data_IF_149329630001
#
_entry.id   IF_149329630001
#
_cell.length_a   1.000
_cell.length_b   1.000
_cell.length_c   1.000
_cell.angle_alpha   90.00
_cell.angle_beta   90.00
_cell.angle_gamma   90.00
#
_symmetry.space_group_name_H-M   'P 1'
#
loop_
_entity.id
_entity.type
_entity.pdbx_description
1 polymer ?
#
# COMPACT_ATOMS: atom_id res chain seq x y z
N UNK A 1 -100.20 -22.66 -48.10
CA UNK A 1 -99.30 -22.41 -47.12
C UNK A 1 -97.64 -21.97 -47.14
N UNK A 2 -97.59 -20.54 -46.75
CA UNK A 2 -96.43 -20.13 -46.91
C UNK A 2 -96.01 -19.71 -45.46
N UNK A 3 -95.10 -20.90 -45.17
CA UNK A 3 -94.11 -20.39 -43.92
C UNK A 3 -93.40 -18.80 -43.88
N UNK A 4 -94.37 -17.78 -43.32
CA UNK A 4 -93.32 -16.76 -42.50
C UNK A 4 -92.51 -17.04 -42.07
N UNK A 5 -90.56 -16.89 -42.02
CA UNK A 5 -90.14 -16.85 -40.54
C UNK A 5 -90.24 -15.55 -39.88
N UNK A 6 -90.61 -15.55 -38.97
CA UNK A 6 -90.27 -14.01 -38.03
C UNK A 6 -88.07 -14.37 -37.62
N UNK A 7 -88.12 -13.12 -38.14
CA UNK A 7 -86.45 -12.66 -38.15
C UNK A 7 -86.35 -12.19 -36.47
N UNK A 8 -85.73 -12.94 -35.68
CA UNK A 8 -85.92 -12.16 -34.13
C UNK A 8 -84.23 -10.93 -34.26
N UNK A 9 -85.42 -9.94 -33.96
CA UNK A 9 -84.18 -9.02 -33.76
C UNK A 9 -83.10 -8.79 -32.39
N UNK A 10 -82.09 -9.28 -32.39
CA UNK A 10 -81.30 -9.13 -31.14
C UNK A 10 -79.94 -9.86 -31.54
N UNK A 11 -79.62 -10.26 -32.57
CA UNK A 11 -78.45 -11.01 -32.67
C UNK A 11 -77.14 -10.68 -33.48
N UNK A 12 -78.06 -9.57 -34.95
CA UNK A 12 -76.36 -9.11 -35.37
C UNK A 12 -75.81 -7.84 -35.10
N UNK A 13 -76.80 -6.86 -34.56
CA UNK A 13 -75.88 -5.79 -33.26
C UNK A 13 -74.81 -6.21 -32.07
N UNK A 14 -75.16 -7.90 -31.34
CA UNK A 14 -74.66 -8.00 -30.88
C UNK A 14 -73.57 -8.69 -31.49
N UNK A 15 -73.60 -9.03 -32.47
CA UNK A 15 -72.19 -10.32 -33.24
C UNK A 15 -71.11 -8.64 -33.42
N UNK A 16 -72.42 -7.93 -34.23
CA UNK A 16 -70.86 -6.39 -34.42
C UNK A 16 -70.19 -5.61 -33.17
N UNK A 17 -71.31 -5.70 -32.00
CA UNK A 17 -70.30 -4.93 -31.03
C UNK A 17 -69.43 -6.12 -30.22
N UNK A 18 -69.46 -7.39 -30.27
CA UNK A 18 -68.54 -8.03 -29.73
C UNK A 18 -67.50 -8.12 -30.60
N UNK A 19 -67.71 -8.59 -32.16
CA UNK A 19 -66.51 -8.44 -33.39
C UNK A 19 -65.81 -6.80 -33.07
N UNK A 20 -66.54 -5.78 -32.69
CA UNK A 20 -65.95 -4.18 -32.77
C UNK A 20 -64.90 -4.69 -31.22
N UNK A 21 -65.30 -5.30 -30.17
CA UNK A 21 -64.69 -5.59 -28.73
C UNK A 21 -63.39 -6.36 -28.53
N UNK A 22 -63.74 -7.40 -29.75
CA UNK A 22 -62.51 -8.24 -29.96
C UNK A 22 -61.18 -7.46 -30.78
N UNK A 23 -61.54 -6.65 -31.59
CA UNK A 23 -60.64 -6.16 -32.66
C UNK A 23 -60.09 -5.24 -31.73
N UNK A 24 -61.01 -4.29 -31.04
CA UNK A 24 -59.79 -3.53 -30.35
C UNK A 24 -59.07 -3.65 -29.19
N UNK A 25 -59.88 -5.06 -28.31
CA UNK A 25 -58.57 -5.72 -27.44
C UNK A 25 -57.99 -6.27 -28.15
N UNK A 26 -57.52 -6.81 -29.17
CA UNK A 26 -56.46 -7.11 -30.22
C UNK A 26 -55.69 -6.08 -30.68
N UNK A 27 -55.94 -5.08 -30.60
CA UNK A 27 -55.25 -3.92 -30.90
C UNK A 27 -54.55 -3.50 -29.82
N UNK A 28 -55.63 -3.50 -28.91
CA UNK A 28 -54.82 -2.95 -27.27
C UNK A 28 -53.47 -3.87 -26.77
N UNK A 29 -53.88 -5.02 -27.07
CA UNK A 29 -53.21 -6.03 -26.94
C UNK A 29 -51.93 -6.06 -27.56
N UNK A 30 -51.95 -5.71 -28.93
CA UNK A 30 -50.59 -5.76 -29.90
C UNK A 30 -49.89 -4.74 -30.01
N UNK A 31 -50.36 -3.49 -29.43
CA UNK A 31 -49.85 -2.21 -29.24
C UNK A 31 -48.96 -2.42 -28.06
N UNK A 32 -49.45 -2.60 -27.05
CA UNK A 32 -48.27 -2.75 -25.79
C UNK A 32 -47.66 -4.09 -25.34
N UNK A 33 -47.83 -5.26 -26.55
CA UNK A 33 -46.79 -5.92 -26.61
C UNK A 33 -45.35 -5.45 -27.07
N UNK A 34 -46.11 -4.73 -28.25
CA UNK A 34 -44.88 -4.42 -29.64
C UNK A 34 -44.46 -2.76 -28.52
N UNK A 35 -45.12 -1.91 -27.85
CA UNK A 35 -44.72 -0.81 -26.90
C UNK A 35 -43.56 -1.63 -25.87
N UNK A 36 -44.06 -2.81 -25.29
CA UNK A 36 -42.91 -3.17 -23.81
C UNK A 36 -41.88 -4.07 -24.96
N UNK A 37 -41.86 -4.36 -26.16
CA UNK A 37 -40.70 -5.51 -26.49
C UNK A 37 -39.83 -4.26 -27.25
N UNK A 38 -39.85 -2.79 -27.14
CA UNK A 38 -39.16 -2.35 -27.39
C UNK A 38 -38.53 -1.39 -26.34
N UNK A 39 -39.31 -1.02 -25.58
CA UNK A 39 -39.37 -0.07 -24.44
C UNK A 39 -38.65 -0.68 -23.22
N UNK A 40 -38.98 -2.07 -22.98
CA UNK A 40 -38.27 -2.82 -21.94
C UNK A 40 -36.95 -3.03 -21.85
N UNK A 41 -36.36 -3.31 -23.14
CA UNK A 41 -34.90 -3.70 -23.33
C UNK A 41 -33.99 -2.25 -23.65
N UNK A 42 -34.24 -1.35 -23.44
CA UNK A 42 -33.91 0.04 -23.75
C UNK A 42 -33.90 0.93 -22.39
N UNK A 43 -34.95 0.43 -21.75
CA UNK A 43 -34.72 1.44 -20.57
C UNK A 43 -34.46 0.23 -19.66
N UNK A 44 -34.05 -1.11 -19.52
CA UNK A 44 -33.69 -2.12 -18.54
C UNK A 44 -31.60 -1.65 -19.08
N UNK A 45 -31.47 -1.38 -20.40
CA UNK A 45 -29.92 -1.05 -20.73
C UNK A 45 -29.74 0.45 -20.31
N UNK A 46 -30.46 0.92 -20.16
CA UNK A 46 -30.30 2.80 -19.19
C UNK A 46 -30.21 2.42 -17.82
N UNK A 47 -30.99 1.81 -17.33
CA UNK A 47 -31.07 1.44 -15.42
C UNK A 47 -30.01 0.77 -15.26
N UNK A 48 -29.27 -0.36 -16.17
CA UNK A 48 -28.07 -0.65 -15.86
C UNK A 48 -26.85 -0.17 -15.92
N UNK A 49 -26.60 0.49 -17.20
CA UNK A 49 -25.60 1.81 -17.24
C UNK A 49 -25.79 2.37 -15.99
N UNK A 50 -26.68 3.34 -15.59
CA UNK A 50 -26.56 4.21 -14.75
C UNK A 50 -26.23 3.86 -13.32
N UNK A 51 -26.50 2.15 -12.77
CA UNK A 51 -26.37 1.69 -12.15
C UNK A 51 -25.36 1.38 -11.80
N UNK A 52 -24.47 0.92 -13.08
CA UNK A 52 -22.77 0.62 -13.09
C UNK A 52 -22.14 1.84 -12.59
N UNK A 53 -22.52 2.94 -13.69
CA UNK A 53 -21.90 4.03 -12.83
C UNK A 53 -22.00 4.77 -11.62
N UNK A 54 -22.90 4.71 -11.33
CA UNK A 54 -23.26 4.80 -9.65
C UNK A 54 -22.53 3.65 -8.50
N UNK A 55 -22.47 2.47 -9.42
CA UNK A 55 -21.11 1.79 -8.16
C UNK A 55 -19.94 2.01 -8.07
N UNK A 56 -19.29 2.38 -9.57
CA UNK A 56 -18.38 3.03 -9.81
C UNK A 56 -18.00 4.22 -9.14
N UNK A 57 -18.54 4.81 -8.91
CA UNK A 57 -18.80 6.27 -7.99
C UNK A 57 -18.82 5.76 -6.62
N UNK A 58 -19.51 5.00 -6.44
CA UNK A 58 -19.55 4.81 -4.88
C UNK A 58 -18.04 3.92 -4.41
N UNK A 59 -17.11 3.15 -5.02
CA UNK A 59 -15.68 2.75 -5.02
C UNK A 59 -15.15 3.72 -5.06
N UNK A 60 -15.14 4.72 -6.38
CA UNK A 60 -13.99 5.63 -6.25
C UNK A 60 -14.40 6.64 -4.57
N UNK A 61 -15.44 6.42 -4.05
CA UNK A 61 -15.75 7.52 -2.69
C UNK A 61 -14.84 6.43 -1.56
N UNK A 62 -15.41 4.88 -1.90
CA UNK A 62 -14.67 3.78 -0.88
C UNK A 62 -12.87 4.23 -0.68
N UNK A 63 -12.54 4.47 -2.31
CA UNK A 63 -10.71 4.50 -2.63
C UNK A 63 -10.22 5.70 -1.73
N UNK A 64 -11.03 6.94 -2.38
CA UNK A 64 -11.06 8.21 -1.22
C UNK A 64 -11.11 8.44 0.19
N UNK A 65 -11.96 7.64 0.93
CA UNK A 65 -12.40 7.67 1.95
C UNK A 65 -11.27 6.66 2.50
N UNK A 66 -10.63 5.66 1.76
CA UNK A 66 -9.40 4.60 2.70
C UNK A 66 -8.19 5.54 2.84
N UNK A 67 -7.70 6.53 1.54
CA UNK A 67 -7.12 6.87 1.42
C UNK A 67 -7.11 8.67 2.64
N UNK A 68 -8.26 8.79 2.96
CA UNK A 68 -8.15 10.22 3.70
C UNK A 68 -8.03 9.33 5.41
N UNK A 69 -8.24 8.14 5.58
CA UNK A 69 -7.93 7.42 6.97
C UNK A 69 -6.54 7.75 7.21
N UNK A 70 -5.07 7.72 6.11
CA UNK A 70 -4.17 7.63 6.30
C UNK A 70 -3.74 9.02 7.12
N UNK A 71 -4.33 10.13 6.33
CA UNK A 71 -4.38 11.38 6.85
C UNK A 71 -5.01 11.79 8.24
N UNK A 72 -5.53 10.84 8.71
CA UNK A 72 -6.24 11.13 10.05
C UNK A 72 -4.75 10.88 10.99
N UNK A 73 -4.95 11.92 12.00
CA UNK A 73 -3.71 11.88 13.36
C UNK A 73 -3.92 10.78 14.24
N UNK A 74 -5.41 10.18 14.66
CA UNK A 74 -5.41 9.04 15.66
C UNK A 74 -5.95 7.86 14.85
N UNK A 75 -5.35 6.67 15.81
CA UNK A 75 -5.99 5.38 15.60
C UNK A 75 -7.69 5.18 16.01
N UNK A 76 -8.30 4.26 15.37
CA UNK A 76 -9.64 4.50 15.38
C UNK A 76 -10.39 5.57 14.55
N UNK A 77 -10.17 6.06 13.78
CA UNK A 77 -10.71 6.86 12.64
C UNK A 77 -11.58 6.34 11.94
N UNK A 78 -12.90 6.67 11.81
CA UNK A 78 -13.81 5.75 11.11
C UNK A 78 -14.29 6.00 9.85
N UNK A 79 -14.74 5.77 8.59
CA UNK A 79 -15.64 6.22 8.26
C UNK A 79 -16.95 5.14 7.63
N UNK A 80 -18.03 5.53 6.68
CA UNK A 80 -19.07 4.77 6.32
C UNK A 80 -19.14 4.71 4.99
N UNK A 81 -19.19 3.79 4.62
CA UNK A 81 -19.14 4.34 2.67
C UNK A 81 -20.43 3.35 1.87
N UNK A 82 -21.46 3.70 1.43
CA UNK A 82 -22.84 3.31 0.86
C UNK A 82 -22.37 2.55 -0.74
N UNK A 83 -22.37 1.55 -0.65
CA UNK A 83 -22.44 0.70 -2.04
C UNK A 83 -23.69 0.40 -2.36
N UNK A 84 -24.36 1.26 -3.51
CA UNK A 84 -25.59 0.85 -4.10
C UNK A 84 -25.36 -0.47 -5.05
N UNK A 85 -26.36 -1.46 -4.16
CA UNK A 85 -26.14 -3.19 -4.85
C UNK A 85 -27.40 -2.83 -5.64
N UNK A 86 -28.60 -2.34 -5.83
CA UNK A 86 -30.18 -2.34 -6.89
C UNK A 86 -29.66 -1.27 -7.69
N UNK A 87 -30.30 -0.97 -8.37
CA UNK A 87 -30.68 0.25 -9.57
C UNK A 87 -31.74 1.09 -8.57
N UNK A 88 -32.08 2.09 -7.90
CA UNK A 88 -32.60 3.02 -7.85
C UNK A 88 -34.39 3.18 -8.34
N UNK A 89 -34.51 2.75 -9.47
CA UNK A 89 -35.81 3.23 -10.30
C UNK A 89 -36.35 1.33 -10.09
N UNK A 90 -37.41 1.30 -9.54
CA UNK A 90 -38.60 0.54 -10.00
C UNK A 90 -39.11 0.76 -11.33
N UNK A 91 -38.79 0.52 -12.12
CA UNK A 91 -39.15 0.46 -13.64
C UNK A 91 -40.46 -0.92 -13.17
N UNK A 92 -41.70 -0.46 -13.41
CA UNK A 92 -42.72 -0.98 -13.30
C UNK A 92 -42.93 -2.27 -14.28
N UNK A 93 -41.84 -2.50 -15.52
CA UNK A 93 -41.69 -2.99 -16.51
C UNK A 93 -40.58 -4.07 -17.13
N UNK A 94 -39.64 -3.37 -15.48
CA UNK A 94 -37.98 -4.01 -15.65
C UNK A 94 -38.40 -5.40 -15.65
N UNK A 95 -37.48 -6.56 -16.18
CA UNK A 95 -37.31 -7.64 -15.56
C UNK A 95 -36.94 -7.26 -14.04
N UNK A 96 -36.50 -8.45 -12.87
CA UNK A 96 -36.24 -8.66 -11.69
C UNK A 96 -34.54 -7.03 -11.74
N UNK A 97 -34.84 -6.05 -11.01
CA UNK A 97 -33.86 -5.54 -10.42
C UNK A 97 -32.19 -6.02 -10.61
N UNK A 98 -31.40 -5.94 -11.55
CA UNK A 98 -30.06 -6.35 -11.39
C UNK A 98 -29.53 -6.23 -10.53
N UNK A 99 -29.64 -6.93 -9.11
CA UNK A 99 -28.83 -7.11 -8.48
C UNK A 99 -27.22 -7.31 -7.87
N UNK A 100 -26.33 -6.64 -7.65
CA UNK A 100 -24.86 -6.59 -7.31
C UNK A 100 -24.84 -7.73 -5.94
N UNK A 101 -23.85 -8.64 -6.01
CA UNK A 101 -23.40 -8.89 -4.70
C UNK A 101 -21.85 -8.14 -4.55
N UNK A 102 -21.77 -8.56 -2.86
CA UNK A 102 -20.51 -7.46 -2.56
C UNK A 102 -19.56 -8.80 -1.53
N UNK A 103 -18.48 -8.26 -1.93
CA UNK A 103 -17.76 -9.26 -1.20
C UNK A 103 -16.29 -8.72 -0.64
N UNK A 104 -16.14 -9.25 0.67
CA UNK A 104 -14.62 -8.60 1.41
C UNK A 104 -13.70 -10.06 1.67
N UNK A 105 -12.29 -9.55 1.25
CA UNK A 105 -11.39 -10.86 1.33
C UNK A 105 -10.24 -10.26 1.93
N UNK A 106 -9.35 -10.14 2.87
CA UNK A 106 -8.35 -9.52 3.17
C UNK A 106 -6.75 -10.50 3.04
N UNK A 107 -6.79 -11.77 2.32
CA UNK A 107 -5.99 -12.26 1.91
C UNK A 107 -5.52 -12.03 0.30
N UNK A 108 -6.08 -11.54 -0.22
CA UNK A 108 -6.23 -11.03 -1.82
C UNK A 108 -5.43 -10.22 -2.35
N UNK A 109 -5.34 -10.08 -3.47
CA UNK A 109 -4.65 -8.85 -3.98
C UNK A 109 -3.21 -8.09 -3.39
N UNK A 110 -2.78 -9.09 -3.20
CA UNK A 110 -1.74 -9.23 -2.59
C UNK A 110 -0.40 -7.98 -3.33
N UNK A 111 0.02 -7.08 -2.47
CA UNK A 111 1.64 -5.80 -3.06
C UNK A 111 2.53 -6.10 -1.92
N UNK A 112 3.57 -5.87 -2.70
CA UNK A 112 5.26 -6.21 -1.64
C UNK A 112 5.91 -5.81 -2.36
N UNK A 113 6.95 -4.45 -1.06
CA UNK A 113 8.10 -3.84 -2.04
C UNK A 113 9.45 -5.04 -1.20
N UNK A 114 10.22 -4.96 -2.01
CA UNK A 114 11.72 -5.64 -1.30
C UNK A 114 12.84 -5.53 -2.13
N UNK A 115 13.69 -5.58 -1.68
CA UNK A 115 15.44 -5.26 -1.96
C UNK A 115 15.75 -6.42 -2.27
N UNK A 116 16.49 -6.32 -3.41
CA UNK A 116 17.57 -7.64 -3.76
C UNK A 116 18.56 -7.42 -3.66
N UNK A 117 19.23 -7.81 -2.67
CA UNK A 117 21.49 -7.39 -2.47
C UNK A 117 21.45 -8.58 -2.90
N UNK A 118 22.77 -9.02 -3.42
CA UNK A 118 24.01 -10.15 -3.67
C UNK A 118 24.75 -10.04 -2.70
N UNK A 119 25.28 -11.38 -2.41
CA UNK A 119 26.36 -11.15 -1.12
C UNK A 119 25.82 -12.39 -0.08
N UNK A 120 26.89 -12.64 0.70
CA UNK A 120 27.11 -13.50 1.87
C UNK A 120 27.68 -12.86 3.17
N UNK A 121 26.70 -12.43 4.35
CA UNK A 121 27.72 -11.66 4.73
C UNK A 121 28.30 -12.54 6.00
N UNK A 122 28.83 -12.03 6.27
CA UNK A 122 29.70 -12.47 7.35
C UNK A 122 28.44 -13.03 8.89
N UNK A 123 28.68 -14.00 9.73
CA UNK A 123 27.51 -14.90 10.42
C UNK A 123 28.28 -13.77 11.69
N UNK A 124 27.01 -14.00 12.51
CA UNK A 124 27.58 -12.79 13.95
C UNK A 124 27.17 -11.52 14.03
N UNK A 125 26.53 -10.52 15.23
CA UNK A 125 26.41 -9.33 15.48
C UNK A 125 27.84 -8.61 15.41
N UNK A 126 27.66 -7.49 14.66
CA UNK A 126 28.33 -6.04 14.72
C UNK A 126 29.14 -6.17 15.77
N UNK A 127 30.75 -6.18 16.63
CA UNK A 127 30.47 -5.85 17.87
C UNK A 127 31.60 -4.84 17.83
N UNK A 128 31.69 -3.32 18.58
CA UNK A 128 32.84 -2.65 18.81
C UNK A 128 32.91 -2.50 19.85
N UNK A 129 34.09 -2.80 20.67
CA UNK A 129 34.53 -2.47 21.84
C UNK A 129 36.16 -2.12 22.21
N UNK A 130 37.22 -2.50 20.94
CA UNK A 130 38.20 -1.35 20.56
C UNK A 130 38.00 -0.33 20.29
N UNK A 131 36.62 0.18 19.48
CA UNK A 131 36.90 1.84 19.05
C UNK A 131 37.69 1.82 18.33
N UNK A 132 38.42 1.00 17.59
CA UNK A 132 39.77 1.34 16.33
C UNK A 132 39.42 2.34 15.26
N UNK A 133 37.92 1.88 15.04
CA UNK A 133 37.65 2.85 13.59
C UNK A 133 36.59 3.43 14.00
N UNK A 134 37.69 4.55 14.57
CA UNK A 134 36.18 5.90 15.61
C UNK A 134 36.53 7.22 15.58
N UNK A 135 35.91 8.15 14.84
CA UNK A 135 36.25 9.71 14.87
C UNK A 135 36.39 10.17 16.23
N UNK A 136 37.12 10.75 16.65
CA UNK A 136 37.01 11.15 18.76
C UNK A 136 37.40 12.16 18.58
N UNK A 137 35.69 13.01 19.16
CA UNK A 137 36.31 14.39 19.87
C UNK A 137 36.17 14.50 21.21
N UNK A 138 37.17 15.07 22.10
CA UNK A 138 36.94 15.45 23.50
C UNK A 138 36.91 14.26 24.37
N UNK A 139 36.88 12.62 23.30
CA UNK A 139 36.47 11.46 23.99
C UNK A 139 38.19 10.61 24.36
N UNK A 140 38.49 10.25 25.35
CA UNK A 140 39.38 8.97 25.67
C UNK A 140 39.00 7.53 25.14
N UNK A 141 39.80 6.83 24.73
CA UNK A 141 39.88 5.26 24.25
C UNK A 141 41.36 4.82 25.37
N UNK A 142 40.28 3.69 25.95
CA UNK A 142 41.33 2.93 27.21
C UNK A 142 41.03 1.84 27.23
N UNK A 143 41.53 0.88 27.06
CA UNK A 143 41.37 -0.53 27.38
C UNK A 143 39.77 -1.09 27.24
N UNK A 144 39.08 -0.31 25.67
CA UNK A 144 38.37 -1.43 25.37
C UNK A 144 36.99 -0.24 25.55
N UNK A 145 37.37 0.67 26.13
CA UNK A 145 36.25 1.75 26.89
C UNK A 145 36.68 3.13 26.63
N UNK A 146 35.34 3.87 25.87
CA UNK A 146 35.22 5.47 25.55
C UNK A 146 35.14 6.15 26.70
N UNK A 147 35.75 7.40 27.20
CA UNK A 147 35.03 8.34 28.33
C UNK A 147 35.60 9.60 27.91
N UNK A 148 35.33 10.47 28.51
CA UNK A 148 35.28 11.93 28.14
C UNK A 148 36.29 12.44 28.97
N UNK A 149 37.19 13.13 27.80
CA UNK A 149 38.57 13.31 28.19
C UNK A 149 38.80 14.95 28.61
N UNK A 150 39.73 14.88 29.74
CA UNK A 150 39.78 15.78 30.44
C UNK A 150 40.88 17.31 30.30
N UNK A 151 40.16 18.78 30.22
CA UNK A 151 39.57 19.21 32.13
C UNK A 151 38.29 19.53 31.62
N UNK A 152 37.27 19.01 32.13
CA UNK A 152 35.81 19.84 32.89
C UNK A 152 35.09 20.53 32.08
N UNK A 153 33.80 20.27 32.11
CA UNK A 153 32.64 21.20 30.89
C UNK A 153 32.92 20.67 29.12
N UNK A 154 32.23 19.57 29.28
CA UNK A 154 32.32 19.07 27.86
C UNK A 154 31.29 18.23 27.23
N UNK A 155 30.77 18.51 26.19
CA UNK A 155 30.40 17.57 25.30
C UNK A 155 31.31 16.81 24.93
N UNK A 156 31.08 15.85 24.65
CA UNK A 156 32.29 14.97 23.95
C UNK A 156 31.23 14.08 23.11
N UNK A 157 32.23 13.53 21.32
CA UNK A 157 31.22 12.55 20.58
C UNK A 157 32.01 11.67 20.17
N UNK A 158 32.20 10.26 19.81
CA UNK A 158 32.43 9.40 18.84
C UNK A 158 32.01 9.01 18.18
N UNK A 159 32.11 8.48 16.55
CA UNK A 159 31.67 8.20 15.65
C UNK A 159 32.11 7.11 14.88
N UNK A 160 31.38 6.14 15.20
CA UNK A 160 31.71 4.87 14.44
C UNK A 160 32.58 5.15 12.55
N UNK A 161 33.80 4.74 12.53
CA UNK A 161 34.51 5.46 11.16
C UNK A 161 35.06 4.51 10.49
N UNK A 162 34.35 3.46 9.81
CA UNK A 162 35.23 2.28 9.10
C UNK A 162 35.99 2.69 7.32
N UNK A 163 35.79 3.66 7.03
CA UNK A 163 35.97 4.54 5.96
C UNK A 163 37.81 3.36 5.79
N UNK A 164 38.15 2.63 4.76
CA UNK A 164 39.54 2.82 4.17
C UNK A 164 40.70 3.83 3.70
N UNK A 165 39.86 4.91 3.57
CA UNK A 165 40.89 6.39 3.62
C UNK A 165 40.99 7.17 4.46
N UNK A 166 41.54 7.74 4.51
CA UNK A 166 41.99 8.54 6.06
C UNK A 166 41.23 9.82 5.41
N UNK A 167 40.61 10.58 6.78
CA UNK A 167 40.11 11.38 6.29
C UNK A 167 38.50 11.45 5.79
N UNK A 168 38.03 10.23 5.26
CA UNK A 168 36.77 10.07 5.07
C UNK A 168 35.92 9.33 5.95
N UNK A 169 34.70 9.63 6.32
CA UNK A 169 33.58 8.85 6.53
C UNK A 169 33.41 7.77 5.93
N UNK A 170 33.29 6.68 6.87
CA UNK A 170 32.81 5.79 6.27
C UNK A 170 32.03 4.48 7.26
N UNK A 171 31.15 3.76 6.39
CA UNK A 171 30.24 2.68 7.14
C UNK A 171 30.88 1.71 7.56
N UNK A 172 30.39 0.77 8.66
CA UNK A 172 30.47 -0.50 8.83
C UNK A 172 29.90 -1.46 7.45
N UNK A 173 30.58 -1.70 6.57
CA UNK A 173 30.34 -2.94 5.86
C UNK A 173 29.67 -4.06 6.27
N UNK A 174 28.50 -4.63 5.96
CA UNK A 174 27.99 -5.84 6.18
C UNK A 174 28.03 -7.12 5.38
N UNK A 175 28.37 -6.73 3.99
CA UNK A 175 28.78 -7.50 2.84
C UNK A 175 27.66 -7.51 2.31
N UNK A 176 26.50 -7.15 2.67
CA UNK A 176 25.04 -7.28 1.74
C UNK A 176 23.92 -6.62 1.96
N UNK A 177 22.99 -6.17 1.03
CA UNK A 177 22.02 -5.76 0.87
C UNK A 177 20.43 -6.24 1.17
N UNK A 178 21.01 -7.41 1.74
CA UNK A 178 20.04 -8.72 2.35
C UNK A 178 19.56 -8.66 3.68
N UNK A 179 20.00 -7.42 4.45
CA UNK A 179 20.28 -7.50 5.49
C UNK A 179 19.07 -6.95 6.78
N UNK A 180 18.50 -7.30 7.52
CA UNK A 180 17.45 -6.67 8.82
C UNK A 180 18.29 -6.20 9.84
N UNK A 181 18.28 -5.32 10.34
CA UNK A 181 18.77 -5.06 11.64
C UNK A 181 17.59 -5.17 12.80
N UNK A 182 18.33 -5.98 14.12
CA UNK A 182 17.19 -6.09 14.90
C UNK A 182 17.69 -5.60 15.90
N UNK A 183 19.13 -5.81 17.24
CA UNK A 183 18.85 -5.08 18.31
C UNK A 183 20.38 -4.51 18.28
N UNK A 184 20.71 -3.31 19.07
CA UNK A 184 21.55 -2.48 19.48
C UNK A 184 21.60 -2.63 20.96
N UNK A 185 22.74 -2.87 21.15
CA UNK A 185 23.31 -3.06 22.56
C UNK A 185 24.33 -2.29 23.28
N UNK A 186 24.65 -1.59 24.46
CA UNK A 186 25.92 -1.40 24.52
C UNK A 186 26.44 -1.63 26.46
N UNK A 187 26.83 -1.64 26.67
CA UNK A 187 26.51 -0.90 28.36
C UNK A 187 27.41 0.19 28.46
N UNK A 188 27.40 0.98 29.75
CA UNK A 188 27.62 2.08 30.05
C UNK A 188 28.07 1.95 31.83
N UNK A 189 28.69 2.77 32.40
CA UNK A 189 28.88 3.25 33.81
C UNK A 189 28.19 4.69 33.88
N UNK A 190 27.11 5.08 34.03
CA UNK A 190 26.90 6.70 34.13
C UNK A 190 26.77 7.17 35.79
N UNK A 191 27.61 7.10 36.02
CA UNK A 191 27.37 8.34 37.70
C UNK A 191 27.18 9.55 37.64
N UNK A 192 26.72 9.73 38.67
CA UNK A 192 25.16 11.47 39.04
C UNK A 192 25.89 12.71 37.72
N UNK A 193 24.89 13.11 37.52
CA UNK A 193 25.22 14.01 36.76
C UNK A 193 26.25 13.67 35.53
N UNK A 194 25.91 12.77 34.62
CA UNK A 194 26.43 12.35 33.46
C UNK A 194 25.54 12.02 32.53
N UNK A 195 25.72 11.71 31.20
CA UNK A 195 24.76 11.33 30.50
C UNK A 195 25.13 10.59 28.95
N UNK A 196 24.92 9.37 28.26
CA UNK A 196 25.34 9.09 27.28
C UNK A 196 24.14 8.85 26.47
N UNK A 197 24.12 9.88 25.10
CA UNK A 197 23.25 9.71 23.90
C UNK A 197 23.71 8.75 22.91
N UNK A 198 23.12 7.50 22.49
CA UNK A 198 23.30 6.83 21.19
C UNK A 198 22.61 7.54 20.18
N UNK A 199 23.25 7.63 19.07
CA UNK A 199 22.79 7.55 17.29
C UNK A 199 23.03 6.68 16.92
N UNK A 200 22.19 5.69 15.45
CA UNK A 200 22.46 5.05 14.45
C UNK A 200 21.89 5.15 13.47
N UNK A 201 22.20 5.20 12.42
CA UNK A 201 22.05 5.33 11.20
C UNK A 201 22.48 4.35 9.73
N UNK A 202 21.77 4.28 8.59
CA UNK A 202 22.72 3.24 8.15
C UNK A 202 22.08 3.75 6.10
N UNK A 203 22.93 3.19 5.66
CA UNK A 203 23.11 3.87 3.99
C UNK A 203 23.17 2.46 3.38
N UNK A 204 22.64 2.65 1.80
CA UNK A 204 23.82 1.71 0.82
C UNK A 204 24.62 1.81 0.08
N UNK A 205 25.40 3.14 0.65
CA UNK A 205 26.60 3.36 0.43
C UNK A 205 28.07 3.62 1.41
N UNK A 206 29.10 3.14 1.20
CA UNK A 206 30.04 2.77 2.11
C UNK A 206 30.15 4.28 1.91
N UNK A 207 30.13 5.59 1.84
CA UNK A 207 30.59 6.66 1.84
C UNK A 207 29.31 7.34 3.20
N UNK A 208 28.17 6.81 3.31
CA UNK A 208 27.36 7.09 3.93
C UNK A 208 26.94 8.53 3.37
N UNK A 209 26.54 8.83 1.80
CA UNK A 209 26.47 10.23 1.46
C UNK A 209 24.77 10.25 1.62
N UNK A 210 24.16 9.39 1.87
CA UNK A 210 22.24 10.05 1.72
C UNK A 210 21.97 8.97 3.43
N UNK A 211 22.84 8.82 4.09
CA UNK A 211 22.50 8.84 5.77
C UNK A 211 22.18 9.81 5.85
N UNK A 212 20.70 9.77 6.95
CA UNK A 212 20.54 10.75 8.03
C UNK A 212 21.30 11.27 8.54
N UNK A 213 21.64 12.96 8.73
CA UNK A 213 22.13 13.96 9.48
C UNK A 213 21.81 13.00 10.83
N UNK A 214 22.97 13.50 11.74
CA UNK A 214 22.87 13.43 13.22
C UNK A 214 22.06 13.92 13.94
N UNK A 215 22.30 15.36 13.23
CA UNK A 215 20.89 16.22 14.00
C UNK A 215 19.86 15.50 13.62
N UNK A 216 19.45 15.05 13.24
CA UNK A 216 17.93 14.31 12.96
C UNK A 216 17.77 12.79 13.08
N UNK A 217 18.85 12.46 13.17
CA UNK A 217 18.97 11.06 13.60
C UNK A 217 18.35 10.86 15.13
N UNK A 218 17.20 9.75 15.59
CA UNK A 218 16.67 9.65 16.66
C UNK A 218 17.43 9.86 17.99
N UNK A 219 17.62 10.54 18.83
CA UNK A 219 18.47 9.99 20.13
C UNK A 219 17.78 9.52 20.90
N UNK A 220 18.95 8.15 21.53
CA UNK A 220 18.90 6.87 21.95
C UNK A 220 19.26 6.89 23.95
N UNK A 221 18.72 7.46 24.65
CA UNK A 221 18.85 7.44 26.10
C UNK A 221 19.37 6.04 26.66
N UNK A 222 20.70 6.43 27.08
CA UNK A 222 21.18 5.52 27.94
C UNK A 222 21.02 5.32 29.29
N UNK A 223 21.35 4.18 30.18
CA UNK A 223 20.97 3.63 31.38
C UNK A 223 22.27 3.07 32.04
N UNK A 224 22.34 3.43 33.64
CA UNK A 224 23.31 2.85 33.81
C UNK A 224 23.54 1.10 33.64
N UNK A 225 24.66 0.34 33.74
CA UNK A 225 24.73 -1.21 32.62
C UNK A 225 24.26 -0.81 31.55
N UNK A 226 23.64 -2.21 31.78
CA UNK A 226 23.34 -2.89 30.14
C UNK A 226 21.99 -2.10 29.72
N UNK A 227 22.35 -2.19 28.29
CA UNK A 227 21.34 -1.85 27.40
C UNK A 227 21.03 -1.95 25.89
N UNK A 228 19.29 -1.84 25.55
CA UNK A 228 19.15 -2.57 24.22
C UNK A 228 17.81 -2.16 23.67
N UNK A 229 18.20 -1.88 22.15
CA UNK A 229 17.11 -1.42 21.57
C UNK A 229 16.75 -1.83 20.03
N UNK A 230 15.53 -1.98 20.19
CA UNK A 230 15.28 -2.54 18.42
C UNK A 230 15.16 -1.35 17.45
N UNK A 231 16.07 -2.01 16.85
CA UNK A 231 16.76 -0.98 15.26
C UNK A 231 14.82 -0.74 14.58
N UNK A 232 14.49 -1.69 14.13
CA UNK A 232 12.87 -1.83 13.14
C UNK A 232 12.43 -0.77 13.72
N UNK A 233 12.68 0.12 14.23
CA UNK A 233 11.51 1.26 14.60
C UNK A 233 12.35 2.97 15.01
N UNK A 234 13.26 2.69 14.13
CA UNK A 234 14.61 4.02 14.49
C UNK A 234 14.52 4.63 13.02
N UNK A 235 13.60 5.67 12.63
CA UNK A 235 13.78 6.17 11.54
C UNK A 235 14.89 6.79 11.05
N UNK A 236 16.53 6.29 11.18
CA UNK A 236 17.61 6.49 10.47
C UNK A 236 18.10 5.22 10.03
N UNK A 237 17.31 4.33 10.41
CA UNK A 237 17.73 2.89 10.07
C UNK A 237 16.90 2.50 8.99
N UNK A 238 17.65 1.71 8.11
CA UNK A 238 16.19 0.94 6.77
C UNK A 238 17.13 -0.58 6.67
N UNK A 239 15.89 -1.34 6.71
CA UNK A 239 16.02 -2.75 6.22
C UNK A 239 16.68 -2.86 4.99
N UNK A 240 17.67 -3.74 4.44
CA UNK A 240 18.15 -3.66 3.12
C UNK A 240 19.56 -2.46 2.88
N UNK A 241 19.87 -1.56 3.77
CA UNK A 241 20.81 -1.10 3.87
C UNK A 241 22.22 -1.60 4.38
N UNK A 242 23.42 -1.81 3.54
CA UNK A 242 24.35 -2.79 4.01
C UNK A 242 25.66 -2.15 4.74
N UNK A 243 25.43 -0.71 4.76
CA UNK A 243 26.20 -0.54 5.80
C UNK A 243 25.78 0.54 6.81
N UNK A 244 26.59 0.57 7.89
CA UNK A 244 25.78 1.14 9.20
C UNK A 244 27.11 1.90 9.85
N UNK A 245 26.30 2.77 10.37
CA UNK A 245 27.20 3.79 11.52
C UNK A 245 26.92 3.83 13.41
N UNK A 246 26.97 4.25 13.83
CA UNK A 246 26.74 4.71 14.92
C UNK A 246 27.79 6.36 15.71
N UNK A 247 26.97 6.87 16.33
CA UNK A 247 27.85 7.78 17.46
C UNK A 247 27.47 8.20 18.76
N UNK A 248 28.35 8.46 19.21
CA UNK A 248 28.03 8.52 21.09
C UNK A 248 28.41 9.33 21.39
N UNK A 249 26.94 10.47 22.05
CA UNK A 249 27.23 11.62 22.67
C UNK A 249 28.04 11.67 23.76
N UNK A 250 28.70 11.96 24.74
CA UNK A 250 29.90 12.05 26.11
C UNK A 250 29.41 13.32 26.75
N UNK A 251 28.50 13.31 27.92
CA UNK A 251 28.39 14.23 28.55
C UNK A 251 28.49 14.48 30.33
N UNK A 252 29.31 15.24 30.67
CA UNK A 252 29.18 15.91 32.30
C UNK A 252 28.62 17.47 32.52
N UNK A 253 27.87 16.85 33.49
CA UNK A 253 28.11 18.25 34.43
C UNK A 253 28.75 18.29 35.52
N UNK A 254 29.22 17.45 36.03
CA UNK A 254 30.17 17.11 37.41
C UNK A 254 31.64 17.30 36.84
N UNK A 255 32.42 17.73 36.89
CA UNK A 255 33.78 17.82 36.66
C UNK A 255 34.59 16.78 37.02
N UNK A 256 34.23 16.33 37.98
CA UNK A 256 35.08 15.24 38.80
C UNK A 256 34.44 13.46 38.39
N UNK A 257 33.08 13.77 37.40
CA UNK A 257 32.62 12.10 37.04
C UNK A 257 32.80 12.35 35.27
N UNK A 258 32.66 11.07 35.36
CA UNK A 258 32.80 10.97 33.69
C UNK A 258 32.24 9.37 33.52
N UNK A 259 31.61 9.92 32.37
CA UNK A 259 30.59 8.91 31.92
C UNK A 259 31.40 8.05 30.73
N UNK A 260 31.27 6.60 30.82
CA UNK A 260 31.86 5.77 29.86
C UNK A 260 31.35 4.41 29.36
N UNK A 261 31.40 3.99 28.29
CA UNK A 261 31.03 3.54 26.86
C UNK A 261 31.85 2.09 26.89
N UNK A 262 31.69 1.14 27.25
CA UNK A 262 32.18 -0.13 27.17
C UNK A 262 32.12 -0.87 26.18
N UNK A 263 30.94 -0.86 25.89
CA UNK A 263 31.02 -2.27 24.45
C UNK A 263 29.77 -1.45 23.26
N UNK A 264 29.64 -1.78 21.99
CA UNK A 264 28.77 -1.66 21.18
C UNK A 264 28.51 -2.88 20.24
N UNK A 265 27.29 -3.21 20.27
CA UNK A 265 27.05 -4.30 19.49
C UNK A 265 25.09 -4.10 18.53
N UNK A 266 25.47 -4.38 17.48
CA UNK A 266 24.81 -4.08 16.17
C UNK A 266 24.12 -5.62 15.68
N UNK A 267 22.89 -6.06 16.26
CA UNK A 267 22.86 -7.54 16.01
C UNK A 267 22.00 -7.33 14.55
N UNK A 268 22.30 -8.55 13.70
CA UNK A 268 21.39 -8.09 12.25
C UNK A 268 21.42 -9.56 11.97
N UNK A 269 20.01 -9.67 10.73
CA UNK A 269 20.20 -11.09 10.53
C UNK A 269 19.65 -10.47 8.72
N UNK A 270 20.07 -12.09 8.33
CA UNK A 270 20.12 -12.31 6.56
C UNK A 270 19.20 -12.82 5.95
N UNK A 271 18.31 -12.85 5.48
CA UNK A 271 16.88 -12.96 4.49
C UNK A 271 17.34 -13.38 2.95
N UNK A 272 17.06 -14.29 2.72
CA UNK A 272 16.74 -14.70 1.45
C UNK A 272 15.18 -15.64 1.19
N UNK A 273 15.31 -15.26 -0.09
CA UNK A 273 16.28 -14.37 -1.05
C UNK A 273 16.07 -13.13 -1.82
N UNK A 274 15.06 -12.09 -0.48
CA UNK A 274 15.28 -10.44 -0.80
C UNK A 274 14.87 -10.48 0.43
N UNK A 275 14.56 -8.92 0.99
CA UNK A 275 14.18 -7.97 2.11
C UNK A 275 13.21 -7.70 2.04
N UNK A 276 11.93 -7.86 2.20
CA UNK A 276 10.81 -7.69 2.07
C UNK A 276 10.42 -5.83 2.86
N UNK A 277 10.08 -5.26 2.33
CA UNK A 277 10.38 -3.41 3.27
C UNK A 277 8.83 -3.43 3.55
N UNK A 278 8.08 -3.84 2.83
CA UNK A 278 6.65 -4.10 3.67
C UNK A 278 5.61 -4.73 2.38
N UNK A 279 4.68 -5.35 2.72
CA UNK A 279 3.24 -5.92 2.40
C UNK A 279 2.10 -5.33 2.84
N UNK A 280 0.99 -5.24 1.24
CA UNK A 280 -0.50 -5.02 1.76
C UNK A 280 -0.85 -5.90 1.36
N UNK A 281 -2.44 -6.45 1.67
CA UNK A 281 -3.15 -7.23 1.25
C UNK A 281 -4.28 -7.14 1.35
N UNK A 282 -5.16 -7.85 0.39
CA UNK A 282 -6.88 -7.41 0.50
C UNK A 282 -8.12 -6.71 -0.55
N UNK A 283 -9.34 -7.30 -0.80
CA UNK A 283 -9.84 -6.94 -1.49
C UNK A 283 -11.28 -6.62 -1.40
N UNK A 284 -11.88 -5.72 -1.88
CA UNK A 284 -13.24 -5.45 -1.72
C UNK A 284 -13.90 -5.18 -3.16
N UNK A 285 -15.05 -6.50 -3.22
CA UNK A 285 -15.31 -7.30 -4.82
C UNK A 285 -17.01 -6.58 -4.74
N UNK A 286 -17.59 -5.82 -6.13
CA UNK A 286 -18.67 -5.92 -6.30
C UNK A 286 -19.00 -6.69 -8.19
N UNK A 287 -19.51 -7.61 -7.77
CA UNK A 287 -20.31 -8.25 -9.29
C UNK A 287 -21.76 -7.95 -8.97
N UNK A 288 -22.52 -7.60 -10.59
CA UNK A 288 -23.39 -7.36 -11.14
C UNK A 288 -24.03 -8.48 -11.85
N UNK A 289 -25.10 -9.15 -11.79
CA UNK A 289 -25.85 -9.96 -13.11
C UNK A 289 -26.60 -9.07 -13.94
N UNK A 290 -25.69 -7.66 -14.73
CA UNK A 290 -26.62 -7.51 -15.62
C UNK A 290 -26.65 -8.07 -16.68
N UNK A 291 -28.13 -7.84 -17.65
CA UNK A 291 -28.24 -8.25 -18.81
C UNK A 291 -27.49 -8.10 -19.77
N UNK A 292 -27.18 -6.49 -20.11
CA UNK A 292 -26.94 -5.63 -20.91
C UNK A 292 -25.03 -5.12 -20.33
N UNK A 293 -24.87 -5.71 -19.47
CA UNK A 293 -22.88 -5.63 -18.92
C UNK A 293 -23.01 -6.56 -18.25
N UNK A 294 -22.64 -8.02 -19.11
CA UNK A 294 -22.23 -9.43 -18.83
C UNK A 294 -21.17 -9.15 -17.65
N UNK A 295 -21.33 -9.81 -16.87
CA UNK A 295 -19.69 -10.17 -15.59
C UNK A 295 -18.92 -8.78 -14.96
N UNK A 296 -19.77 -7.70 -15.46
CA UNK A 296 -19.49 -6.32 -14.34
C UNK A 296 -19.29 -6.38 -13.47
N UNK A 297 -17.69 -6.36 -12.79
CA UNK A 297 -17.43 -6.63 -11.59
C UNK A 297 -16.43 -5.03 -11.53
N UNK A 298 -16.11 -4.84 -10.17
CA UNK A 298 -15.43 -3.05 -9.60
C UNK A 298 -14.84 -4.28 -8.42
N UNK A 299 -13.38 -3.97 -8.27
CA UNK A 299 -12.79 -4.38 -7.37
C UNK A 299 -11.83 -3.30 -6.59
N UNK A 300 -11.99 -2.93 -5.29
CA UNK A 300 -10.83 -2.30 -4.94
C UNK A 300 -10.18 -2.99 -4.19
N UNK A 301 -8.31 -3.04 -4.22
CA UNK A 301 -7.41 -3.43 -4.64
C UNK A 301 -6.06 -2.34 -4.15
N UNK A 302 -5.71 -3.13 -2.84
CA UNK A 302 -4.27 -1.83 -2.72
C UNK A 302 -4.20 -0.68 -2.99
N UNK A 303 -5.51 0.06 -2.73
CA UNK A 303 -5.50 1.77 -2.72
C UNK A 303 -6.03 1.83 -5.10
N UNK A 304 -6.28 0.66 -5.28
CA UNK A 304 -6.59 0.91 -6.62
C UNK A 304 -8.36 0.65 -6.60
N UNK A 305 -8.69 1.16 -8.13
CA UNK A 305 -10.59 1.12 -8.29
C UNK A 305 -9.92 0.06 -9.62
N UNK A 306 -10.61 -1.35 -9.66
CA UNK A 306 -10.43 -1.93 -11.01
C UNK A 306 -11.65 -2.39 -11.43
N UNK A 307 -11.57 -2.02 -12.50
CA UNK A 307 -13.26 -2.50 -13.46
C UNK A 307 -13.03 -3.55 -14.29
N UNK A 308 -13.39 -4.98 -14.30
CA UNK A 308 -13.63 -5.85 -15.11
C UNK A 308 -14.87 -5.49 -16.08
N UNK A 309 -14.96 -6.02 -17.11
CA UNK A 309 -16.05 -6.15 -17.88
C UNK A 309 -15.68 -7.08 -19.16
N UNK A 310 -16.69 -8.43 -19.22
CA UNK A 310 -16.03 -9.44 -20.51
C UNK A 310 -14.09 -9.37 -20.19
N UNK A 311 -13.74 -9.64 -21.32
CA UNK A 311 -11.91 -9.64 -21.41
C UNK A 311 -11.57 -8.02 -21.46
N UNK A 312 -12.09 -7.22 -21.22
CA UNK A 312 -11.69 -6.17 -20.85
C UNK A 312 -11.63 -5.57 -19.48
N UNK A 313 -10.25 -5.54 -18.68
CA UNK A 313 -10.16 -4.61 -17.70
C UNK A 313 -8.98 -3.60 -17.65
N UNK A 314 -9.52 -2.84 -17.25
CA UNK A 314 -8.59 -1.34 -16.38
C UNK A 314 -9.10 -0.64 -14.92
N UNK A 315 -7.85 0.18 -14.53
CA UNK A 315 -7.82 0.51 -13.52
C UNK A 315 -8.75 1.98 -13.55
N UNK A 316 -9.86 2.04 -12.70
CA UNK A 316 -10.55 3.47 -12.90
C UNK A 316 -9.73 4.29 -11.66
N UNK A 317 -9.07 4.09 -10.89
CA UNK A 317 -8.47 5.32 -9.40
C UNK A 317 -6.92 4.76 -9.46
N UNK A 318 -6.45 6.01 -8.81
CA UNK A 318 -4.88 6.14 -8.82
C UNK A 318 -4.55 5.36 -8.01
N UNK A 319 -4.06 3.94 -8.20
CA UNK A 319 -2.99 3.52 -7.22
C UNK A 319 -2.24 4.35 -6.50
N UNK A 320 -1.96 4.47 -5.08
CA UNK A 320 -0.78 5.58 -4.42
C UNK A 320 0.21 5.43 -4.65
N UNK A 321 0.76 5.09 -6.15
CA UNK A 321 2.27 5.32 -6.74
C UNK A 321 2.34 6.56 -7.17
N UNK A 322 3.41 7.00 -6.83
CA UNK A 322 3.79 8.23 -7.51
C UNK A 322 5.15 8.32 -7.99
N UNK A 323 5.65 8.08 -9.71
CA UNK A 323 7.22 8.17 -9.31
C UNK A 323 7.74 9.52 -10.18
N UNK A 324 8.84 10.11 -10.24
CA UNK A 324 9.34 10.99 -10.36
C UNK A 324 10.49 10.95 -10.74
N UNK A 325 11.27 11.52 -11.90
CA UNK A 325 13.01 11.25 -12.52
C UNK A 325 13.43 12.81 -11.92
N UNK A 326 14.09 12.47 -10.92
CA UNK A 326 14.61 14.03 -10.49
C UNK A 326 16.35 14.21 -11.02
N UNK A 327 16.92 14.63 -12.40
CA UNK A 327 18.24 13.95 -12.41
C UNK A 327 18.13 12.46 -12.87
N UNK A 328 19.58 12.17 -12.34
CA UNK A 328 20.04 11.07 -12.16
C UNK A 328 19.20 9.78 -11.30
N UNK A 329 18.42 10.49 -10.04
CA UNK A 329 17.79 9.96 -9.30
C UNK A 329 16.45 9.52 -9.61
N UNK A 330 16.19 8.18 -9.53
CA UNK A 330 14.63 7.67 -9.53
C UNK A 330 13.68 7.67 -8.73
N UNK A 331 12.94 9.21 -7.71
CA UNK A 331 12.36 8.75 -7.08
C UNK A 331 10.93 8.35 -6.72
N UNK A 332 10.26 6.80 -6.15
CA UNK A 332 9.10 6.24 -5.66
C UNK A 332 8.45 6.93 -4.49
N UNK A 333 7.22 7.08 -4.84
CA UNK A 333 6.62 7.29 -3.23
C UNK A 333 5.60 6.13 -3.66
N UNK A 334 5.17 5.71 -2.23
CA UNK A 334 4.33 4.48 -2.43
C UNK A 334 3.71 4.64 -0.57
N UNK A 335 2.24 4.06 -0.91
CA UNK A 335 0.92 4.52 0.27
C UNK A 335 0.55 3.04 -0.01
N UNK A 336 0.71 2.08 0.91
CA UNK A 336 0.31 0.76 0.98
C UNK A 336 -0.70 0.66 1.83
N UNK A 337 -2.32 -0.13 1.39
CA UNK A 337 -2.71 -0.06 2.34
C UNK A 337 -3.78 -1.18 2.16
N UNK A 338 -3.64 -2.01 3.93
CA UNK A 338 -3.65 -3.58 4.09
C UNK A 338 -4.83 -3.69 4.54
N UNK A 339 -5.71 -4.43 3.98
CA UNK A 339 -7.68 -4.29 4.68
C UNK A 339 -7.25 -5.52 5.75
N UNK A 340 -7.86 -5.30 6.65
CA UNK A 340 -8.04 -6.65 7.66
C UNK A 340 -9.53 -6.59 7.85
N UNK A 341 -9.88 -7.68 8.25
CA UNK A 341 -11.18 -7.67 8.98
C UNK A 341 -11.71 -9.46 8.91
N UNK A 342 -13.00 -9.51 9.00
CA UNK A 342 -13.68 -10.72 8.57
C UNK A 342 -13.87 -10.60 7.15
N UNK A 343 -13.51 -11.76 6.47
CA UNK A 343 -13.77 -12.11 5.04
C UNK A 343 -15.60 -12.65 5.61
N UNK A 344 -15.59 -11.29 4.03
CA UNK A 344 -16.83 -11.56 3.54
C UNK A 344 -17.65 -12.53 2.42
N UNK A 345 -18.40 -13.43 2.03
CA UNK A 345 -18.27 -14.40 1.13
C UNK A 345 -19.28 -13.43 0.26
N UNK A 346 -19.98 -13.34 -1.06
CA UNK A 346 -20.87 -12.84 -1.51
C UNK A 346 -22.07 -12.99 -1.42
N UNK A 347 -22.71 -11.59 -1.04
CA UNK A 347 -23.88 -11.09 -0.20
C UNK A 347 -24.34 -10.09 -1.29
N UNK A 348 -25.82 -10.62 -1.40
CA UNK A 348 -26.64 -9.82 -2.11
C UNK A 348 -27.84 -9.82 -1.27
N UNK A 349 -28.95 -8.88 -1.83
CA UNK A 349 -30.56 -9.23 -0.97
C UNK A 349 -31.18 -8.03 -0.68
N UNK A 350 -29.47 -6.42 -0.06
CA UNK A 350 -30.18 -5.33 0.19
C UNK A 350 -30.01 -4.41 -1.30
N UNK A 351 -30.88 -3.33 -0.94
CA UNK A 351 -30.62 -2.20 -1.88
C UNK A 351 -29.27 -1.64 -2.05
N UNK A 352 -28.86 -1.27 -0.71
CA UNK A 352 -27.69 -0.53 -0.20
C UNK A 352 -26.62 -1.43 0.96
N UNK A 353 -25.55 -1.68 0.33
CA UNK A 353 -24.29 -2.22 1.36
C UNK A 353 -23.63 -0.85 2.56
N UNK A 354 -23.58 -1.01 3.43
CA UNK A 354 -22.78 0.17 4.03
C UNK A 354 -21.04 -0.66 4.50
N UNK A 355 -20.39 -0.15 4.05
CA UNK A 355 -18.93 -0.56 4.27
C UNK A 355 -18.31 0.19 5.53
N UNK A 356 -18.41 0.04 6.49
CA UNK A 356 -17.08 0.75 7.75
C UNK A 356 -16.28 0.06 7.78
N UNK A 357 -14.93 1.41 7.55
CA UNK A 357 -13.49 1.56 7.38
C UNK A 357 -13.16 1.97 8.75
N UNK A 358 -12.16 1.36 9.34
CA UNK A 358 -11.25 1.75 10.71
C UNK A 358 -9.97 1.98 10.34
N UNK A 359 -9.37 3.16 10.59
CA UNK A 359 -8.04 3.10 10.46
C UNK A 359 -7.37 1.88 12.15
N UNK A 360 -6.55 0.95 11.68
CA UNK A 360 -6.09 0.58 13.03
C UNK A 360 -4.53 0.93 13.30
N UNK A 361 -3.67 0.78 12.15
CA UNK A 361 -2.43 1.12 12.49
C UNK A 361 -1.94 2.33 11.21
N UNK A 362 -0.73 3.15 11.25
CA UNK A 362 0.00 3.84 10.52
C UNK A 362 1.42 3.40 10.58
N UNK A 363 2.22 3.02 9.62
CA UNK A 363 3.78 3.10 10.09
C UNK A 363 4.25 3.84 8.72
N UNK A 364 5.44 4.89 9.08
CA UNK A 364 5.99 5.49 8.24
C UNK A 364 7.49 4.60 7.89
N UNK A 365 7.72 3.64 6.85
CA UNK A 365 8.66 2.30 6.81
C UNK A 365 9.84 2.76 5.72
N UNK A 366 9.78 4.02 5.10
CA UNK A 366 11.04 4.59 3.82
C UNK A 366 10.88 6.21 4.30
N UNK A 367 11.41 7.08 4.83
CA UNK A 367 11.50 8.30 4.87
C UNK A 367 12.81 9.12 3.93
N UNK A 368 12.37 8.82 2.53
CA UNK A 368 13.65 9.25 1.58
C UNK A 368 14.70 8.32 1.95
N UNK A 369 14.58 6.97 1.83
CA UNK A 369 15.74 6.32 1.74
C UNK A 369 16.33 5.84 0.54
N UNK A 370 17.57 5.59 0.75
CA UNK A 370 18.72 4.86 -0.93
C UNK A 370 18.32 3.61 -1.06
N UNK A 371 18.16 2.77 -2.31
CA UNK A 371 18.25 1.66 -2.08
C UNK A 371 18.55 1.15 -3.78
N UNK A 372 19.95 0.39 -3.96
CA UNK A 372 20.36 -0.15 -4.96
C UNK A 372 19.36 -0.50 -6.68
N UNK A 373 18.12 -1.43 -6.08
CA UNK A 373 17.22 -1.87 -6.90
C UNK A 373 16.02 -1.97 -5.89
N UNK A 374 15.00 -2.04 -6.12
CA UNK A 374 13.41 -2.23 -5.86
C UNK A 374 13.08 -2.59 -6.50
N UNK A 375 11.85 -3.77 -5.89
CA UNK A 375 11.19 -4.33 -6.32
C UNK A 375 9.93 -4.74 -6.14
N UNK A 376 8.47 -3.93 -6.93
CA UNK A 376 7.84 -4.02 -6.52
C UNK A 376 6.73 -5.17 -7.25
N UNK A 377 6.31 -6.18 -6.58
CA UNK A 377 5.45 -7.19 -6.80
C UNK A 377 3.85 -6.89 -6.77
N UNK A 378 3.24 -7.28 -7.15
CA UNK A 378 1.57 -7.37 -6.96
C UNK A 378 1.12 -8.48 -7.27
N UNK A 379 0.65 -9.33 -6.08
CA UNK A 379 -0.04 -10.21 -6.54
C UNK A 379 -1.91 -10.51 -7.28
N UNK A 380 -2.46 -10.35 -8.15
CA UNK A 380 -3.51 -10.24 -8.39
C UNK A 380 -4.17 -10.80 -9.72
N UNK A 381 -5.38 -10.51 -9.63
CA UNK A 381 -6.54 -11.68 -10.82
C UNK A 381 -6.71 -10.69 -12.10
N UNK A 382 -5.98 -8.99 -11.95
CA UNK A 382 -6.00 -8.29 -13.14
C UNK A 382 -4.56 -8.00 -13.45
N UNK A 383 -3.80 -8.55 -13.69
CA UNK A 383 -2.78 -8.31 -14.02
C UNK A 383 -2.08 -7.42 -15.21
N UNK A 384 -2.97 -7.54 -16.55
CA UNK A 384 -3.39 -6.81 -17.82
C UNK A 384 -3.51 -5.30 -17.11
N UNK A 385 -4.51 -4.99 -16.53
CA UNK A 385 -4.83 -3.79 -16.16
C UNK A 385 -3.61 -2.98 -15.32
N UNK A 386 -3.46 -3.75 -13.98
CA UNK A 386 -2.14 -3.09 -13.05
C UNK A 386 -1.17 -2.92 -13.93
N UNK A 387 -0.63 -3.93 -15.30
CA UNK A 387 0.49 -3.55 -16.17
C UNK A 387 0.88 -2.09 -16.81
N UNK A 388 -0.42 -2.32 -17.97
CA UNK A 388 -1.29 -0.81 -18.45
C UNK A 388 -0.90 0.14 -17.32
N UNK A 389 -1.62 0.68 -16.05
CA UNK A 389 -2.04 1.06 -15.13
C UNK A 389 -0.47 1.76 -15.26
N UNK A 390 0.40 0.65 -14.76
CA UNK A 390 2.07 1.07 -14.13
C UNK A 390 2.93 1.47 -15.11
N UNK A 391 2.73 0.73 -16.72
CA UNK A 391 3.38 1.58 -17.63
C UNK A 391 3.37 2.82 -18.49
N UNK A 392 1.86 3.13 -17.91
CA UNK A 392 1.71 4.34 -18.24
C UNK A 392 1.90 5.44 -17.43
N UNK A 393 1.70 5.01 -16.26
CA UNK A 393 1.98 5.96 -15.00
C UNK A 393 3.67 6.20 -14.98
N UNK A 394 4.50 5.09 -15.29
CA UNK A 394 5.84 5.52 -15.11
C UNK A 394 6.68 6.51 -16.62
N UNK A 395 5.65 5.97 -17.94
CA UNK A 395 6.16 6.40 -19.05
C UNK A 395 5.50 8.11 -18.62
N UNK A 396 4.69 8.36 -18.46
CA UNK A 396 3.97 9.72 -18.00
C UNK A 396 5.51 10.48 -17.18
N UNK A 397 5.55 9.96 -16.17
CA UNK A 397 6.68 10.27 -15.25
C UNK A 397 8.12 10.11 -15.47
N UNK A 398 8.44 10.35 -16.47
CA UNK A 398 9.49 10.39 -17.81
C UNK A 398 10.78 9.22 -17.02
N UNK A 399 9.90 8.14 -17.02
CA UNK A 399 10.90 7.25 -16.55
C UNK A 399 10.87 6.28 -17.79
N UNK A 400 11.93 5.75 -18.45
CA UNK A 400 12.09 4.86 -19.70
C UNK A 400 12.02 3.03 -19.17
N UNK A 401 11.46 2.73 -19.73
CA UNK A 401 11.09 1.50 -19.58
C UNK A 401 12.73 0.41 -20.56
N UNK A 402 13.54 0.46 -19.27
CA UNK A 402 14.94 -0.74 -19.79
C UNK A 402 15.39 -1.18 -18.67
N UNK A 403 16.20 -2.47 -18.63
CA UNK A 403 17.15 -2.64 -18.06
C UNK A 403 18.00 -2.09 -17.40
N UNK A 404 18.52 -1.41 -18.82
CA UNK A 404 19.88 -0.16 -18.87
C UNK A 404 19.40 1.24 -18.30
N UNK A 405 17.70 1.23 -18.18
CA UNK A 405 17.65 2.68 -17.87
C UNK A 405 16.55 2.42 -16.31
N UNK A 406 15.38 2.83 -16.02
CA UNK A 406 15.12 3.29 -14.82
C UNK A 406 13.87 2.48 -14.31
N UNK A 407 13.37 1.21 -15.05
CA UNK A 407 12.50 0.50 -14.86
C UNK A 407 12.26 -0.64 -15.46
N UNK A 408 12.01 -2.10 -15.22
CA UNK A 408 11.25 -2.99 -15.77
C UNK A 408 10.19 -3.50 -15.45
N UNK A 409 9.14 -3.85 -16.22
CA UNK A 409 8.27 -4.62 -15.85
C UNK A 409 7.70 -5.58 -16.75
N UNK A 410 7.52 -6.47 -16.40
CA UNK A 410 7.06 -8.20 -16.45
C UNK A 410 5.86 -8.66 -15.88
N UNK A 411 5.61 -9.64 -16.12
CA UNK A 411 4.14 -10.66 -15.70
C UNK A 411 5.19 -12.14 -15.72
N UNK A 412 5.41 -12.47 -14.16
CA UNK A 412 6.39 -13.57 -14.18
C UNK A 412 5.16 -14.94 -14.53
N UNK A 413 4.06 -14.72 -13.75
CA UNK A 413 2.71 -15.49 -13.72
C UNK A 413 2.03 -15.01 -14.08
N UNK A 414 0.61 -15.70 -14.26
CA UNK A 414 -0.46 -15.32 -15.03
C UNK A 414 -1.06 -14.31 -13.54
N UNK A 415 -1.06 -14.32 -12.58
CA UNK A 415 -1.67 -14.05 -11.67
C UNK A 415 -0.65 -12.98 -10.95
N UNK A 416 0.28 -12.53 -11.55
CA UNK A 416 1.67 -11.34 -11.08
C UNK A 416 2.23 -10.38 -11.97
N UNK A 417 2.06 -9.17 -11.42
CA UNK A 417 2.97 -8.07 -12.30
C UNK A 417 3.84 -7.43 -11.53
N UNK A 418 5.06 -7.65 -11.39
CA UNK A 418 6.44 -6.94 -11.36
C UNK A 418 7.06 -6.31 -11.91
N UNK A 419 7.49 -4.89 -11.05
CA UNK A 419 8.16 -3.66 -11.56
C UNK A 419 9.64 -3.54 -10.78
N UNK A 420 10.70 -3.50 -11.65
CA UNK A 420 12.18 -3.70 -11.15
C UNK A 420 12.42 -2.05 -11.31
N UNK A 421 12.96 -1.29 -9.88
CA UNK A 421 13.31 -0.06 -10.64
C UNK A 421 14.98 -0.26 -10.16
N UNK A 422 15.33 0.13 -10.93
CA UNK A 422 16.37 0.52 -11.08
C UNK A 422 17.50 1.95 -10.76
N UNK A 423 18.40 1.76 -10.03
CA UNK A 423 19.06 2.59 -8.95
C UNK A 423 20.39 3.08 -9.52
N UNK A 424 20.68 2.46 -10.46
CA UNK A 424 22.60 2.84 -10.84
C UNK A 424 22.86 3.34 -9.93
N UNK A 425 24.07 4.40 -10.11
CA UNK A 425 25.29 5.17 -8.93
C UNK A 425 24.09 5.68 -7.89
N UNK A 426 23.39 6.56 -8.32
CA UNK A 426 22.96 7.52 -6.86
C UNK A 426 21.63 6.29 -6.03
N UNK A 427 21.27 5.36 -6.71
CA UNK A 427 20.07 4.23 -6.05
C UNK A 427 18.23 5.01 -6.68
N UNK A 428 17.70 4.31 -6.36
CA UNK A 428 16.24 4.83 -6.09
C UNK A 428 16.25 5.15 -4.73
N UNK A 429 15.19 6.07 -4.67
CA UNK A 429 14.76 7.11 -3.74
C UNK A 429 13.24 6.50 -3.25
N UNK A 430 13.04 5.93 -2.25
CA UNK A 430 11.88 5.35 -1.74
C UNK A 430 11.11 6.42 -0.79
N UNK A 431 10.25 6.86 -0.97
CA UNK A 431 8.79 7.25 0.61
C UNK A 431 8.18 5.94 0.26
N UNK A 432 7.96 5.27 1.73
CA UNK A 432 6.98 4.40 1.82
C UNK A 432 6.43 4.29 3.22
N UNK A 433 5.03 4.60 3.22
CA UNK A 433 4.21 4.18 4.31
C UNK A 433 2.75 3.50 3.94
N UNK A 434 2.80 2.67 4.60
CA UNK A 434 1.73 1.45 5.20
C UNK A 434 0.62 1.94 6.07
N UNK A 435 -0.80 2.04 5.48
CA UNK A 435 -1.73 2.31 6.63
C UNK A 435 -2.74 0.58 6.65
N UNK A 436 -2.79 0.14 8.05
CA UNK A 436 -3.86 -0.26 8.05
C UNK A 436 -4.94 -0.37 8.34
N UNK A 437 -5.87 -0.87 7.69
CA UNK A 437 -7.93 -0.75 7.91
C UNK A 437 -8.19 -1.89 8.06
N UNK A 438 -8.91 -1.81 8.92
CA UNK A 438 -10.16 -2.91 9.44
C UNK A 438 -11.40 -2.49 8.65
N UNK A 439 -11.52 -3.94 7.87
CA UNK A 439 -13.47 -3.15 6.82
C UNK A 439 -14.19 -4.17 7.50
N UNK A 440 -15.15 -3.67 7.80
CA UNK A 440 -16.46 -4.26 8.39
C UNK A 440 -17.85 -4.10 7.45
N UNK A 441 -18.37 -4.86 6.98
CA UNK A 441 -19.05 -5.43 6.14
C UNK A 441 -20.79 -6.17 7.07
N UNK A 442 -21.93 -5.44 7.56
CA UNK A 442 -22.74 -6.03 8.05
C UNK A 442 -23.50 -6.85 7.28
N UNK A 443 -23.41 -7.90 7.70
CA UNK A 443 -23.93 -9.31 7.42
C UNK A 443 -25.38 -9.42 7.30
#
# INVERSE_FOLDING_TARGET
>A
MSMRRRSEPGTEAAQAFVVGAILITGIVLTTSFIYLSINTPAATKAGEYQHAAAVAADFNTLCYSITALRASASSGASLSVPIRMSPAKESLIALPAAAGTISFSPATEQVSISVNGTGSPPAGPWTDEEFTHTDRFKVEIASGNATLAKPRYARGYLESNHSTTPGKIGGKDLGSANITYENFSWNTSLPANTRIVLKVRTDMFPDMRHAKNWSDCPAIESQDGFNNRSLAKIASVSPGHQYVQYRAELSTWDPDLTPTLCNVSISYNFSQPEVVLASSSGSISFTSNHCYLPEHTLSYASGAVIKKQQDNEFVLGNFSISAAKAGSTTEIRISLFDLTGTSVPAQSGQPTTIIKIYRDDYGLISDSFYYPNLTLNITTNYTQAWSDWLNKTLDAAGLVRSSDSDYNLSRPTNNSVRVVFYGHDDGVKLYLDKTTVQVRIPT
#
